data_IF_687757206254
#
_entry.id   IF_687757206254
#
_cell.length_a   1.000
_cell.length_b   1.000
_cell.length_c   1.000
_cell.angle_alpha   90.00
_cell.angle_beta   90.00
_cell.angle_gamma   90.00
#
_symmetry.space_group_name_H-M   'P 1'
#
loop_
_entity.id
_entity.type
_entity.pdbx_description
1 polymer ?
#
# COMPACT_ATOMS: atom_id res chain seq x y z
N UNK A 1 -18.73 5.02 21.99
CA UNK A 1 -18.68 5.88 23.35
C UNK A 1 -17.14 5.63 24.57
N UNK A 2 -16.24 6.68 24.64
CA UNK A 2 -15.37 6.84 24.86
C UNK A 2 -15.43 7.56 26.69
N UNK A 3 -14.96 6.62 27.59
CA UNK A 3 -15.08 7.59 28.94
C UNK A 3 -14.23 8.92 28.25
N UNK A 4 -14.44 10.20 29.22
CA UNK A 4 -13.05 10.96 29.50
C UNK A 4 -11.70 10.85 30.34
N UNK A 5 -10.23 11.08 29.70
CA UNK A 5 -9.42 10.61 30.70
C UNK A 5 -9.66 11.18 31.89
N UNK A 6 -9.62 10.23 33.31
CA UNK A 6 -9.09 10.34 33.94
C UNK A 6 -8.24 9.61 35.26
N UNK A 7 -8.01 9.80 36.36
CA UNK A 7 -6.85 8.39 36.66
C UNK A 7 -7.88 7.45 37.11
N UNK A 8 -8.76 7.58 37.14
CA UNK A 8 -9.94 6.01 37.10
C UNK A 8 -10.44 5.65 35.87
N UNK A 9 -10.36 6.26 34.74
CA UNK A 9 -10.75 5.58 33.55
C UNK A 9 -10.80 4.28 33.34
N UNK A 10 -11.56 3.84 32.92
CA UNK A 10 -11.50 2.03 32.56
C UNK A 10 -10.05 2.03 31.47
N UNK A 11 -9.36 0.89 32.02
CA UNK A 11 -7.94 0.52 31.24
C UNK A 11 -8.54 -0.11 30.66
N UNK A 12 -8.10 0.08 29.23
CA UNK A 12 -8.86 -0.45 28.05
C UNK A 12 -7.19 -1.25 26.87
N UNK A 13 -7.19 -2.56 26.93
CA UNK A 13 -6.12 -2.96 26.25
C UNK A 13 -6.67 -3.30 24.39
N UNK A 14 -5.81 -3.05 24.03
CA UNK A 14 -6.07 -3.62 22.45
C UNK A 14 -5.41 -3.67 21.71
N UNK A 15 -5.24 -5.30 21.26
CA UNK A 15 -3.94 -6.26 20.50
C UNK A 15 -4.52 -6.38 19.22
N UNK A 16 -3.70 -6.13 17.93
CA UNK A 16 -4.04 -6.78 17.05
C UNK A 16 -3.61 -8.01 16.94
N UNK A 17 -4.34 -9.04 16.60
CA UNK A 17 -3.71 -10.27 16.40
C UNK A 17 -2.24 -10.34 16.30
N UNK A 18 -1.69 -10.61 17.66
CA UNK A 18 -0.32 -11.10 17.72
C UNK A 18 -0.14 -12.67 17.72
N UNK A 19 1.06 -13.04 16.35
CA UNK A 19 0.78 -14.52 16.29
C UNK A 19 1.96 -14.50 17.56
N UNK A 20 1.45 -15.47 18.51
CA UNK A 20 2.54 -16.17 19.67
C UNK A 20 2.69 -17.34 19.10
N UNK A 21 4.07 -17.61 18.85
CA UNK A 21 4.77 -18.56 18.07
C UNK A 21 4.34 -19.75 18.44
N UNK A 22 3.74 -20.15 19.87
CA UNK A 22 3.63 -20.86 20.56
C UNK A 22 2.23 -21.40 19.88
N UNK A 23 1.20 -20.96 19.43
CA UNK A 23 -0.22 -20.98 19.07
C UNK A 23 -0.40 -19.76 17.78
N UNK A 24 0.34 -20.33 16.66
CA UNK A 24 0.07 -19.92 15.07
C UNK A 24 -0.14 -20.79 14.36
N UNK A 25 -0.87 -22.24 14.75
CA UNK A 25 -1.18 -22.72 13.99
C UNK A 25 -3.02 -22.62 13.34
N UNK A 26 -3.40 -22.66 12.37
CA UNK A 26 -4.55 -22.77 11.87
C UNK A 26 -5.64 -22.73 12.69
N UNK A 27 -5.56 -23.82 13.31
CA UNK A 27 -6.42 -24.39 14.13
C UNK A 27 -6.42 -23.47 15.93
N UNK A 28 -5.36 -23.50 16.28
CA UNK A 28 -5.32 -22.17 17.21
C UNK A 28 -5.96 -21.23 16.84
N UNK A 29 -6.08 -20.56 15.77
CA UNK A 29 -6.42 -19.24 15.56
C UNK A 29 -8.38 -19.42 15.54
N UNK A 30 -8.72 -20.20 14.93
CA UNK A 30 -9.83 -20.54 14.68
C UNK A 30 -10.43 -21.13 15.92
N UNK A 31 -9.69 -21.67 16.82
CA UNK A 31 -9.78 -21.83 18.21
C UNK A 31 -10.33 -20.55 18.96
N UNK A 32 -9.44 -19.54 19.16
CA UNK A 32 -9.08 -18.73 19.18
C UNK A 32 -10.41 -17.30 19.17
N UNK A 33 -10.56 -17.36 18.06
CA UNK A 33 -11.65 -16.52 17.73
C UNK A 33 -12.89 -16.32 18.20
N UNK A 34 -13.09 -18.62 18.07
CA UNK A 34 -14.80 -18.87 18.34
C UNK A 34 -14.29 -18.42 19.61
N UNK A 35 -13.59 -18.68 20.65
CA UNK A 35 -13.42 -18.11 22.17
C UNK A 35 -13.40 -16.71 22.76
N UNK A 36 -13.12 -15.82 21.58
CA UNK A 36 -13.49 -14.39 21.83
C UNK A 36 -11.91 -14.25 22.21
N UNK A 37 -11.14 -14.48 22.44
CA UNK A 37 -9.76 -14.56 22.99
C UNK A 37 -8.66 -13.67 22.00
N UNK A 38 -9.01 -14.10 20.95
CA UNK A 38 -8.31 -13.47 19.75
C UNK A 38 -9.42 -12.98 18.48
N UNK A 39 -9.19 -11.56 17.85
CA UNK A 39 -9.86 -11.07 16.83
C UNK A 39 -8.80 -10.29 15.75
N UNK A 40 -9.17 -10.66 14.75
CA UNK A 40 -8.39 -10.18 13.57
C UNK A 40 -9.04 -8.50 13.46
N UNK A 41 -8.03 -7.48 13.61
CA UNK A 41 -7.87 -6.18 13.30
C UNK A 41 -7.39 -5.58 12.59
N UNK A 42 -7.62 -4.58 11.57
CA UNK A 42 -6.84 -4.08 10.98
C UNK A 42 -6.11 -2.95 11.72
N UNK A 43 -4.85 -2.64 10.87
CA UNK A 43 -3.84 -1.82 11.72
C UNK A 43 -4.77 -0.25 12.56
N UNK A 44 -5.86 0.01 11.74
CA UNK A 44 -6.27 1.05 12.44
C UNK A 44 -7.11 1.02 14.08
N UNK A 45 -7.75 -0.34 13.70
CA UNK A 45 -8.23 -0.98 15.02
C UNK A 45 -7.64 -0.83 16.43
N UNK A 46 -6.14 -0.93 16.43
CA UNK A 46 -5.35 -0.64 17.53
C UNK A 46 -5.10 0.96 18.03
N UNK A 47 -5.39 1.21 17.27
CA UNK A 47 -5.58 2.97 17.58
C UNK A 47 -7.26 3.70 18.14
N UNK A 48 -7.64 2.66 17.81
CA UNK A 48 -9.31 3.26 18.28
C UNK A 48 -9.53 4.49 17.70
N UNK A 49 -8.73 4.70 15.89
CA UNK A 49 -9.55 5.71 15.32
C UNK A 49 -9.82 4.75 13.83
N UNK A 50 -10.94 4.73 13.80
CA UNK A 50 -11.24 3.96 12.57
C UNK A 50 -11.51 5.20 11.24
N UNK A 51 -10.11 5.06 10.40
CA UNK A 51 -9.91 6.24 9.42
C UNK A 51 -10.71 5.57 8.23
N UNK A 52 -10.88 4.30 7.75
CA UNK A 52 -11.46 3.27 6.69
C UNK A 52 -9.94 3.00 5.97
N UNK A 53 -10.57 2.87 4.63
CA UNK A 53 -9.12 2.54 3.69
C UNK A 53 -7.94 3.31 3.93
N UNK A 54 -8.21 4.84 4.27
CA UNK A 54 -7.35 5.87 4.22
C UNK A 54 -6.12 5.88 4.10
N UNK A 55 -5.99 5.36 4.87
CA UNK A 55 -4.21 4.89 5.29
C UNK A 55 -3.30 4.06 4.05
N UNK A 56 -4.36 2.77 4.20
CA UNK A 56 -3.45 2.10 2.81
C UNK A 56 -3.47 2.79 1.16
N UNK A 57 -4.53 3.48 0.92
CA UNK A 57 -4.58 4.36 -0.15
C UNK A 57 -3.75 5.46 -0.46
N UNK A 58 -3.77 6.20 0.94
CA UNK A 58 -2.12 7.43 1.21
C UNK A 58 -1.03 6.55 1.11
N UNK A 59 -0.35 5.76 1.73
CA UNK A 59 0.97 5.02 1.74
C UNK A 59 1.36 4.81 0.59
N UNK A 60 -0.08 3.74 -0.14
CA UNK A 60 -0.11 3.63 -1.75
C UNK A 60 0.08 4.55 -2.83
N UNK A 61 -0.59 5.39 -2.40
CA UNK A 61 -0.61 6.76 -3.25
C UNK A 61 0.45 7.63 -3.06
N UNK A 62 1.55 7.77 -2.20
CA UNK A 62 2.74 8.41 -2.15
C UNK A 62 4.02 7.30 -2.72
N UNK A 63 3.59 5.96 -2.43
CA UNK A 63 4.92 5.37 -2.73
C UNK A 63 4.88 5.01 -4.86
N UNK A 64 3.68 5.34 -5.32
CA UNK A 64 3.43 5.47 -6.78
C UNK A 64 3.92 6.09 -7.37
N UNK A 65 3.41 7.42 -6.56
CA UNK A 65 3.75 8.88 -7.36
C UNK A 65 5.36 9.21 -7.10
N UNK A 66 6.18 8.93 -5.90
CA UNK A 66 7.43 9.05 -5.70
C UNK A 66 8.01 7.52 -6.84
N UNK A 67 7.51 6.64 -7.02
CA UNK A 67 8.49 5.40 -8.03
C UNK A 67 8.32 6.26 -9.29
N UNK A 68 6.96 6.62 -9.63
CA UNK A 68 7.38 7.46 -11.25
C UNK A 68 7.95 8.94 -11.45
N UNK A 69 7.94 9.49 -10.06
CA UNK A 69 9.00 10.51 -10.12
C UNK A 69 10.49 10.31 -9.89
N UNK A 70 10.69 9.10 -9.55
CA UNK A 70 11.92 8.30 -9.41
C UNK A 70 12.25 7.59 -10.85
N UNK A 71 11.43 7.30 -11.60
CA UNK A 71 11.16 6.83 -12.87
C UNK A 71 11.41 7.57 -14.12
N UNK A 72 10.53 8.88 -13.44
CA UNK A 72 11.09 10.04 -14.78
C UNK A 72 12.30 10.49 -14.53
N UNK A 73 12.87 10.75 -13.54
CA UNK A 73 13.75 11.41 -13.12
C UNK A 73 14.88 10.48 -14.06
N UNK A 74 15.19 8.75 -13.60
CA UNK A 74 16.32 8.30 -14.61
C UNK A 74 15.94 8.49 -16.09
N UNK A 75 14.68 8.65 -16.25
CA UNK A 75 14.75 9.21 -17.88
C UNK A 75 14.89 10.45 -18.13
N UNK A 76 15.63 11.47 -17.36
CA UNK A 76 16.08 12.92 -18.00
C UNK A 76 14.17 13.65 -17.51
N UNK A 77 13.90 13.12 -17.48
CA UNK A 77 12.06 14.04 -17.10
C UNK A 77 11.86 14.28 -15.90
N UNK A 78 11.07 15.86 -16.10
CA UNK A 78 10.57 16.29 -14.44
C UNK A 78 9.40 15.37 -13.71
N UNK A 79 9.30 15.38 -12.99
CA UNK A 79 9.13 14.22 -11.95
C UNK A 79 7.02 15.19 -11.71
N UNK A 80 6.96 15.53 -12.51
CA UNK A 80 5.86 16.03 -12.40
C UNK A 80 4.02 15.61 -12.10
N UNK A 81 3.46 15.85 -11.71
CA UNK A 81 2.41 14.61 -12.08
C UNK A 81 1.36 14.98 -13.35
N UNK A 82 1.76 15.68 -14.03
CA UNK A 82 1.56 16.14 -15.75
C UNK A 82 2.39 15.11 -16.39
N UNK A 83 3.69 14.69 -16.36
CA UNK A 83 4.48 13.72 -16.80
C UNK A 83 4.41 12.20 -16.35
N UNK A 84 3.41 11.93 -15.32
CA UNK A 84 3.10 11.06 -14.61
C UNK A 84 1.63 10.02 -16.00
N UNK A 85 1.19 11.17 -16.47
CA UNK A 85 -0.03 10.76 -17.08
C UNK A 85 0.27 9.72 -17.65
N UNK A 86 -0.46 8.47 -18.29
CA UNK A 86 -0.24 7.45 -19.03
C UNK A 86 0.98 7.05 -18.59
N UNK A 87 1.55 6.99 -17.77
CA UNK A 87 2.27 5.49 -16.95
C UNK A 87 1.72 4.71 -16.98
N UNK A 88 2.43 3.29 -16.69
CA UNK A 88 1.52 1.96 -16.25
C UNK A 88 2.11 1.46 -15.21
N UNK A 89 1.23 1.37 -14.60
CA UNK A 89 1.79 0.65 -13.28
C UNK A 89 0.78 -0.54 -13.27
N UNK A 90 1.72 -1.91 -12.92
CA UNK A 90 1.32 -3.26 -12.62
C UNK A 90 1.51 -3.72 -11.61
N UNK A 91 0.31 -4.67 -11.16
CA UNK A 91 0.80 -4.95 -9.41
C UNK A 91 -0.22 -6.47 -9.27
N UNK A 92 -0.83 -6.97 -8.28
CA UNK A 92 -1.51 -7.86 -7.93
C UNK A 92 -2.14 -7.99 -7.10
N UNK A 93 -3.65 -8.41 -6.29
CA UNK A 93 -4.10 -8.62 -5.66
C UNK A 93 -5.54 -7.55 -5.28
N UNK A 94 -6.77 -8.01 -5.28
CA UNK A 94 -8.16 -7.28 -5.13
C UNK A 94 -8.38 -7.39 -3.56
N UNK A 95 -7.61 -7.86 -2.50
CA UNK A 95 -7.98 -8.63 -1.31
C UNK A 95 -8.19 -7.11 -0.35
N UNK A 96 -8.14 -7.45 0.88
CA UNK A 96 -8.11 -6.16 2.12
C UNK A 96 -7.28 -4.97 1.90
N UNK A 97 -6.12 -5.31 1.64
CA UNK A 97 -4.82 -4.50 1.87
C UNK A 97 -4.49 -4.22 0.07
N UNK A 98 -4.51 -5.10 -0.63
CA UNK A 98 -4.14 -4.84 -1.80
C UNK A 98 -5.44 -3.90 -3.03
N UNK A 99 -6.16 -4.34 -2.60
CA UNK A 99 -7.44 -3.49 -3.18
C UNK A 99 -7.55 -1.95 -2.93
N UNK A 100 -6.54 -1.34 -2.64
CA UNK A 100 -6.21 0.08 -2.44
C UNK A 100 -5.74 0.37 -3.82
N UNK A 101 -4.67 -0.13 -4.32
CA UNK A 101 -4.06 0.00 -5.40
C UNK A 101 -4.06 0.32 -6.27
N UNK A 102 -5.66 -0.26 -7.40
CA UNK A 102 -6.49 0.50 -8.07
C UNK A 102 -6.65 2.35 -8.04
N UNK A 103 -7.20 2.46 -6.71
CA UNK A 103 -7.84 3.65 -6.16
C UNK A 103 -6.59 4.60 -5.73
N UNK A 104 -5.68 3.95 -5.29
CA UNK A 104 -4.42 5.01 -5.34
C UNK A 104 -3.74 5.21 -6.38
N UNK A 105 -3.79 4.26 -8.02
CA UNK A 105 -3.36 4.88 -9.32
C UNK A 105 -4.06 5.97 -9.67
N UNK A 106 -5.28 5.89 -9.17
CA UNK A 106 -6.32 7.16 -10.10
C UNK A 106 -5.92 8.09 -9.12
N UNK A 107 -5.43 7.93 -7.80
CA UNK A 107 -5.32 9.34 -7.24
C UNK A 107 -3.78 9.75 -7.42
N UNK A 108 -2.70 8.90 -7.90
CA UNK A 108 -1.50 9.72 -8.41
C UNK A 108 -1.62 9.79 -10.00
N UNK A 109 -2.65 9.31 -10.61
CA UNK A 109 -2.47 9.94 -11.88
C UNK A 109 -2.24 9.36 -12.78
N UNK A 110 -2.23 7.76 -12.47
CA UNK A 110 -1.42 6.97 -13.70
C UNK A 110 -2.61 5.86 -14.41
N UNK A 111 -2.45 4.88 -15.48
CA UNK A 111 -2.92 3.73 -15.32
C UNK A 111 -2.34 2.64 -14.67
N UNK A 112 -3.34 2.53 -14.46
CA UNK A 112 -3.38 0.79 -13.54
C UNK A 112 -3.88 -0.39 -13.80
N UNK A 113 -2.92 -1.35 -13.94
CA UNK A 113 -3.68 -2.54 -14.00
C UNK A 113 -3.24 -3.75 -13.07
N UNK A 114 -4.60 -4.03 -12.40
CA UNK A 114 -4.24 -4.99 -11.04
C UNK A 114 -4.80 -6.22 -11.25
N UNK A 115 -3.97 -7.67 -11.29
CA UNK A 115 -4.44 -9.08 -11.43
C UNK A 115 -4.95 -9.46 -9.89
N UNK A 116 -6.24 -10.05 -9.90
CA UNK A 116 -6.91 -10.82 -8.84
C UNK A 116 -7.35 -12.29 -9.24
N UNK A 117 -7.21 -13.40 -9.06
CA UNK A 117 -7.40 -14.29 -9.40
C UNK A 117 -9.13 -15.07 -8.74
N UNK A 118 -9.53 -14.31 -7.60
CA UNK A 118 -10.65 -14.87 -6.99
C UNK A 118 -11.32 -13.65 -7.80
N UNK A 119 -12.55 -14.15 -8.22
CA UNK A 119 -13.55 -13.31 -9.59
C UNK A 119 -14.37 -12.12 -8.40
N UNK A 120 -14.74 -13.25 -6.89
CA UNK A 120 -15.40 -12.13 -6.17
C UNK A 120 -15.08 -11.01 -5.78
N UNK A 121 -13.58 -11.11 -5.09
CA UNK A 121 -12.96 -9.78 -4.50
C UNK A 121 -12.50 -8.86 -5.83
N UNK A 122 -12.43 -9.01 -6.81
CA UNK A 122 -12.42 -8.54 -7.94
C UNK A 122 -13.48 -7.60 -8.26
N UNK A 123 -14.93 -8.41 -8.65
CA UNK A 123 -16.23 -7.78 -8.63
C UNK A 123 -16.24 -6.80 -7.29
N UNK A 124 -16.01 -7.44 -6.16
CA UNK A 124 -16.51 -6.23 -4.78
C UNK A 124 -15.87 -5.16 -5.26
N UNK A 125 -14.44 -5.18 -5.64
CA UNK A 125 -13.82 -3.65 -5.40
C UNK A 125 -13.84 -3.17 -6.72
N UNK A 126 -14.90 -3.65 -8.04
CA UNK A 126 -15.39 -2.78 -8.90
C UNK A 126 -17.04 -2.28 -8.38
N UNK A 127 -17.83 -3.31 -7.62
CA UNK A 127 -19.44 -2.78 -7.57
C UNK A 127 -19.02 -1.53 -6.17
N UNK A 128 -17.79 -1.51 -5.67
CA UNK A 128 -17.76 -0.22 -4.60
C UNK A 128 -16.92 0.86 -5.51
N UNK A 129 -16.58 1.01 -6.72
CA UNK A 129 -16.03 1.95 -7.30
C UNK A 129 -14.65 2.35 -7.03
N UNK A 130 -14.23 1.04 -6.66
CA UNK A 130 -12.32 1.07 -6.55
C UNK A 130 -11.66 0.84 -7.56
N UNK A 131 -12.41 -0.04 -8.50
CA UNK A 131 -11.64 -0.13 -9.60
C UNK A 131 -12.30 0.29 -10.91
N UNK A 132 -11.98 1.36 -11.97
CA UNK A 132 -12.68 1.52 -12.96
C UNK A 132 -13.18 0.40 -14.05
N UNK A 133 -12.86 -0.58 -14.27
CA UNK A 133 -12.93 -1.34 -15.56
C UNK A 133 -12.29 -2.63 -15.01
N UNK A 134 -13.69 -4.16 -15.33
CA UNK A 134 -12.87 -5.09 -14.97
C UNK A 134 -13.45 -6.04 -16.62
N UNK A 135 -12.16 -6.58 -16.32
CA UNK A 135 -11.91 -7.50 -17.58
C UNK A 135 -11.24 -8.83 -17.48
N UNK A 136 -11.96 -9.76 -18.18
CA UNK A 136 -11.90 -11.18 -17.64
C UNK A 136 -10.93 -12.25 -18.92
N UNK A 137 -10.58 -11.18 -19.88
CA UNK A 137 -9.69 -11.36 -20.97
C UNK A 137 -8.42 -10.47 -21.12
N UNK A 138 -7.49 -11.15 -21.57
CA UNK A 138 -6.13 -10.24 -22.02
C UNK A 138 -6.30 -9.75 -22.89
N UNK A 139 -6.94 -10.62 -24.07
CA UNK A 139 -7.21 -10.12 -25.64
C UNK A 139 -7.76 -8.70 -25.52
N UNK A 140 -9.12 -8.41 -25.02
CA UNK A 140 -9.46 -7.03 -24.26
C UNK A 140 -8.88 -6.10 -23.74
N UNK A 141 -8.36 -6.67 -22.44
CA UNK A 141 -7.43 -5.83 -21.73
C UNK A 141 -6.23 -5.35 -22.59
N UNK A 142 -5.71 -5.96 -23.12
CA UNK A 142 -4.05 -5.68 -23.65
C UNK A 142 -4.57 -4.16 -24.54
N UNK A 143 -5.19 -4.19 -25.82
CA UNK A 143 -5.61 -3.17 -26.38
C UNK A 143 -6.41 -1.71 -25.69
N UNK A 144 -7.19 -2.16 -24.10
CA UNK A 144 -7.58 -1.15 -23.62
C UNK A 144 -6.14 0.11 -22.78
N UNK A 145 -5.44 -1.20 -22.30
CA UNK A 145 -3.98 -0.66 -21.64
C UNK A 145 -3.32 0.34 -22.79
N UNK A 146 -3.13 -0.10 -23.84
CA UNK A 146 -2.32 0.63 -25.07
C UNK A 146 -3.39 1.81 -24.93
N UNK A 147 -4.96 2.01 -25.57
CA UNK A 147 -5.03 2.97 -25.54
C UNK A 147 -5.59 3.90 -24.06
N UNK A 148 -5.61 3.79 -23.13
CA UNK A 148 -5.23 4.17 -21.74
C UNK A 148 -3.86 5.18 -21.62
N UNK A 149 -2.80 4.34 -22.18
CA UNK A 149 -1.53 5.02 -21.86
C UNK A 149 -1.35 6.23 -22.85
N UNK A 150 -1.62 6.01 -24.29
CA UNK A 150 -1.62 6.68 -25.49
C UNK A 150 -2.40 8.05 -25.16
N UNK A 151 -3.49 7.74 -24.92
CA UNK A 151 -4.49 9.23 -24.08
C UNK A 151 -4.02 9.33 -23.01
N UNK A 152 -3.54 9.22 -22.35
CA UNK A 152 -2.68 9.86 -20.70
C UNK A 152 -4.08 9.64 -19.78
N UNK A 153 -4.64 8.97 -20.35
CA UNK A 153 -5.84 8.85 -19.12
C UNK A 153 -5.24 8.00 -17.54
N UNK A 154 -6.46 8.59 -16.48
CA UNK A 154 -6.16 8.17 -15.62
C UNK A 154 -7.09 7.16 -15.61
N UNK A 155 -6.84 5.85 -14.97
CA UNK A 155 -7.79 4.81 -15.06
C UNK A 155 -7.40 3.68 -14.41
N UNK A 156 -7.94 2.50 -13.63
CA UNK A 156 -7.45 1.50 -13.15
C UNK A 156 -8.41 0.50 -13.57
N UNK A 157 -7.64 -0.66 -14.44
CA UNK A 157 -8.19 -1.85 -14.68
C UNK A 157 -8.16 -2.85 -14.34
N UNK A 158 -8.57 -4.12 -13.67
CA UNK A 158 -8.65 -4.81 -13.28
C UNK A 158 -8.74 -6.51 -14.02
N UNK A 159 -7.91 -7.14 -13.83
CA UNK A 159 -7.73 -8.57 -14.47
C UNK A 159 -8.23 -9.41 -13.59
N UNK A 160 -9.48 -9.90 -13.96
CA UNK A 160 -9.67 -11.13 -13.25
C UNK A 160 -8.94 -12.56 -13.81
N UNK A 161 -8.08 -12.99 -13.27
CA UNK A 161 -6.83 -14.03 -13.79
C UNK A 161 -5.84 -13.96 -13.10
N UNK A 162 -4.90 -15.17 -13.28
CA UNK A 162 -3.39 -14.73 -13.05
C UNK A 162 -2.71 -13.74 -12.88
N UNK A 163 -2.06 -13.64 -12.48
CA UNK A 163 -0.86 -12.15 -12.11
C UNK A 163 0.59 -12.78 -13.73
N UNK A 164 0.35 -13.75 -13.15
CA UNK A 164 1.63 -14.68 -14.14
C UNK A 164 1.42 -14.51 -15.73
N UNK A 165 0.47 -14.89 -15.95
CA UNK A 165 -0.18 -15.02 -17.35
C UNK A 165 -0.43 -13.23 -18.06
N UNK A 166 -0.94 -12.20 -16.96
CA UNK A 166 -0.60 -10.60 -17.38
C UNK A 166 0.76 -10.60 -17.44
N UNK A 167 1.36 -10.42 -16.59
CA UNK A 167 2.64 -10.33 -16.75
C UNK A 167 4.01 -11.30 -17.93
N UNK A 168 3.17 -12.67 -18.12
CA UNK A 168 3.94 -12.93 -19.74
C UNK A 168 3.42 -12.14 -21.14
N UNK A 169 2.10 -11.93 -20.62
CA UNK A 169 1.68 -10.97 -21.66
C UNK A 169 1.58 -9.40 -22.19
N UNK A 170 2.36 -9.24 -21.06
CA UNK A 170 2.71 -7.96 -21.06
C UNK A 170 4.04 -7.67 -21.97
N UNK A 171 5.23 -8.74 -21.21
CA UNK A 171 6.30 -9.14 -21.62
C UNK A 171 6.83 -9.43 -23.25
N UNK A 172 5.60 -10.41 -23.49
CA UNK A 172 5.45 -11.14 -24.81
C UNK A 172 5.08 -10.13 -26.16
N UNK A 173 4.17 -9.03 -25.93
CA UNK A 173 3.71 -8.16 -26.54
C UNK A 173 4.44 -7.01 -26.37
N UNK A 174 5.65 -6.61 -25.60
CA UNK A 174 6.30 -5.35 -25.59
C UNK A 174 5.60 -4.50 -24.78
N UNK A 175 5.00 -4.58 -23.86
CA UNK A 175 4.23 -3.12 -23.59
C UNK A 175 4.91 -2.55 -22.76
N UNK A 176 5.36 -1.11 -22.57
CA UNK A 176 6.00 -0.26 -21.91
C UNK A 176 5.68 -0.16 -20.74
N UNK A 177 6.17 -1.78 -19.34
CA UNK A 177 5.40 -1.26 -18.03
C UNK A 177 6.63 -0.14 -17.39
N UNK A 178 5.88 0.78 -17.23
CA UNK A 178 6.71 1.90 -16.22
C UNK A 178 7.37 1.30 -15.01
N UNK A 179 6.03 0.70 -14.24
CA UNK A 179 6.10 0.63 -12.70
C UNK A 179 5.40 -0.88 -12.60
N UNK A 180 6.28 -1.61 -11.95
CA UNK A 180 5.65 -3.34 -11.51
C UNK A 180 5.94 -2.62 -9.43
N UNK A 181 4.90 -3.93 -9.32
CA UNK A 181 4.93 -4.02 -7.60
C UNK A 181 4.48 -5.43 -7.53
N UNK A 182 4.68 -6.35 -6.29
CA UNK A 182 3.45 -7.29 -6.33
C UNK A 182 2.60 -7.56 -4.72
N UNK A 183 1.74 -7.48 -5.05
CA UNK A 183 1.37 -7.23 -3.60
C UNK A 183 0.17 -8.47 -2.83
N UNK A 184 0.67 -9.72 -3.17
CA UNK A 184 0.41 -11.25 -2.82
C UNK A 184 0.77 -11.28 -1.76
N UNK A 185 -0.24 -12.08 -0.95
CA UNK A 185 0.18 -12.14 1.04
C UNK A 185 1.06 -13.48 0.45
N UNK A 186 2.48 -13.30 0.28
CA UNK A 186 3.63 -14.36 -0.13
C UNK A 186 3.69 -14.79 1.32
N UNK A 187 4.09 -13.67 2.52
CA UNK A 187 3.81 -14.59 3.87
C UNK A 187 3.12 -15.31 4.08
N UNK A 188 2.51 -15.71 3.43
CA UNK A 188 1.77 -16.68 3.97
C UNK A 188 0.96 -18.16 2.28
N UNK A 189 2.12 -17.77 2.08
CA UNK A 189 1.94 -18.29 0.13
C UNK A 189 0.91 -20.11 0.13
N UNK A 190 1.02 -20.82 1.33
CA UNK A 190 0.79 -22.02 1.18
C UNK A 190 -0.76 -22.10 2.29
N UNK A 191 -0.99 -20.99 2.50
CA UNK A 191 -2.64 -20.77 2.38
C UNK A 191 -3.36 -19.60 1.97
N UNK A 192 -3.38 -19.47 0.81
CA UNK A 192 -4.38 -18.63 -0.19
C UNK A 192 -3.47 -17.64 -0.30
N UNK A 193 -2.04 -16.95 0.20
CA UNK A 193 -0.98 -16.33 -0.53
C UNK A 193 -1.39 -15.92 -1.59
N UNK A 194 -0.51 -16.93 -2.58
CA UNK A 194 -0.45 -16.79 -3.76
C UNK A 194 -0.98 -18.06 -4.60
N UNK A 195 -1.38 -17.97 -5.60
CA UNK A 195 -2.28 -18.77 -6.57
C UNK A 195 -1.29 -19.64 -7.55
N UNK A 196 -1.42 -20.60 -7.72
CA UNK A 196 -0.52 -21.19 -9.40
C UNK A 196 -0.80 -20.94 -10.29
N UNK A 197 -0.62 -20.38 -11.62
CA UNK A 197 -0.43 -20.41 -12.84
C UNK A 197 -1.29 -21.63 -13.84
N UNK A 198 -2.26 -21.09 -14.56
CA UNK A 198 -2.61 -22.93 -15.29
C UNK A 198 -4.18 -23.13 -14.61
N UNK A 199 -4.32 -22.49 -13.09
CA UNK A 199 -5.40 -23.36 -12.30
C UNK A 199 -6.20 -21.88 -12.40
N UNK A 200 -7.71 -22.52 -12.33
CA UNK A 200 -8.52 -21.54 -11.84
C UNK A 200 -8.69 -21.32 -10.32
N UNK A 201 -9.60 -20.28 -9.52
CA UNK A 201 -9.36 -20.05 -7.83
C UNK A 201 -9.92 -21.04 -7.40
N UNK A 202 -10.92 -22.03 -8.05
CA UNK A 202 -11.52 -23.19 -7.51
C UNK A 202 -10.68 -24.20 -7.43
N UNK A 203 -10.18 -24.61 -8.48
CA UNK A 203 -8.70 -25.85 -8.42
C UNK A 203 -7.60 -25.34 -7.39
N UNK A 204 -7.65 -24.08 -7.46
CA UNK A 204 -6.05 -24.27 -6.86
C UNK A 204 -7.03 -24.00 -5.22
N UNK A 205 -7.67 -24.18 -5.16
CA UNK A 205 -8.08 -24.15 -3.56
C UNK A 205 -8.57 -25.59 -3.47
N UNK A 206 -9.42 -26.07 -4.24
CA UNK A 206 -9.12 -28.21 -3.96
C UNK A 206 -7.69 -28.16 -4.18
N UNK A 207 -6.98 -27.96 -4.93
CA UNK A 207 -5.73 -28.54 -4.68
C UNK A 207 -5.05 -28.50 -3.47
N UNK A 208 -4.52 -27.09 -3.13
CA UNK A 208 -4.25 -26.43 -1.90
C UNK A 208 -5.10 -27.45 -0.56
N UNK A 209 -6.23 -27.35 -0.34
CA UNK A 209 -7.09 -28.55 0.51
C UNK A 209 -6.58 -29.99 0.22
N UNK A 210 -6.23 -30.49 -0.78
CA UNK A 210 -5.85 -31.94 -1.31
C UNK A 210 -5.09 -32.18 -1.45
N UNK A 211 -4.01 -31.78 -2.43
CA UNK A 211 -3.05 -31.95 -2.62
C UNK A 211 -1.73 -31.07 -2.37
N UNK A 212 -1.63 -30.74 -0.92
CA UNK A 212 -0.78 -29.30 -0.83
C UNK A 212 0.84 -29.55 -0.94
N UNK A 213 1.14 -30.22 -1.12
CA UNK A 213 2.79 -30.91 -1.77
C UNK A 213 2.69 -30.23 -3.01
N UNK A 214 1.60 -31.04 -3.95
CA UNK A 214 1.44 -30.63 -5.62
C UNK A 214 1.18 -28.95 -5.87
N UNK A 215 0.51 -28.26 -4.70
CA UNK A 215 0.09 -27.26 -4.66
C UNK A 215 1.66 -26.21 -4.35
N UNK A 216 2.58 -26.25 -3.38
CA UNK A 216 3.29 -25.84 -2.76
C UNK A 216 4.45 -25.87 -4.58
N UNK A 217 4.56 -26.99 -5.21
CA UNK A 217 5.43 -27.28 -6.10
C UNK A 217 4.90 -26.30 -7.44
N UNK A 218 3.50 -26.59 -7.56
CA UNK A 218 3.15 -25.51 -8.68
C UNK A 218 2.96 -23.91 -8.50
N UNK A 219 3.16 -23.70 -7.12
CA UNK A 219 3.31 -22.11 -6.65
C UNK A 219 4.86 -21.55 -6.68
N UNK A 220 5.71 -22.81 -6.29
CA UNK A 220 7.48 -22.39 -6.90
C UNK A 220 7.54 -22.34 -7.96
N UNK A 221 6.96 -23.14 -9.15
CA UNK A 221 6.84 -23.05 -10.63
C UNK A 221 6.28 -21.68 -10.72
N UNK A 222 5.46 -21.40 -10.54
CA UNK A 222 4.69 -20.15 -11.05
C UNK A 222 5.33 -19.02 -9.95
N UNK A 223 6.43 -18.81 -9.25
CA UNK A 223 7.02 -17.95 -8.83
C UNK A 223 8.31 -17.75 -9.81
N UNK A 224 8.78 -18.74 -10.25
CA UNK A 224 9.49 -18.98 -11.18
C UNK A 224 9.43 -18.53 -12.58
N UNK A 225 8.44 -18.54 -13.24
CA UNK A 225 7.83 -18.18 -14.02
C UNK A 225 7.72 -16.12 -14.10
N UNK A 226 6.84 -16.18 -12.86
CA UNK A 226 6.79 -14.55 -12.57
C UNK A 226 8.13 -13.85 -12.52
N UNK A 227 8.66 -13.77 -11.94
CA UNK A 227 10.10 -13.44 -11.82
C UNK A 227 10.65 -13.51 -13.55
N UNK A 228 10.30 -14.45 -13.74
CA UNK A 228 11.45 -14.48 -15.68
C UNK A 228 10.78 -12.90 -16.07
N UNK A 229 9.52 -13.15 -16.60
CA UNK A 229 8.65 -12.08 -16.78
C UNK A 229 8.60 -10.66 -16.26
N UNK A 230 8.86 -10.42 -14.91
CA UNK A 230 9.49 -9.23 -14.19
C UNK A 230 10.73 -8.94 -14.84
N UNK A 231 11.68 -9.79 -14.77
CA UNK A 231 13.19 -9.90 -15.58
C UNK A 231 13.46 -9.05 -16.50
N UNK A 232 12.39 -9.92 -17.38
CA UNK A 232 12.51 -9.38 -19.14
C UNK A 232 11.66 -7.85 -19.28
N UNK A 233 10.70 -7.51 -18.02
CA UNK A 233 10.22 -5.98 -18.50
C UNK A 233 11.31 -5.14 -17.41
N UNK A 234 11.76 -5.58 -16.57
CA UNK A 234 12.71 -4.37 -15.75
C UNK A 234 14.04 -4.53 -16.69
N UNK A 235 14.35 -5.57 -18.03
CA UNK A 235 15.47 -5.42 -18.68
C UNK A 235 14.89 -4.11 -19.77
N UNK A 236 13.76 -4.00 -20.05
CA UNK A 236 13.19 -3.09 -20.96
C UNK A 236 13.42 -1.51 -20.61
N UNK A 237 12.97 -1.61 -19.03
CA UNK A 237 13.02 -0.57 -18.50
C UNK A 237 12.09 -0.16 -17.28
N UNK A 238 11.59 -1.31 -16.83
CA UNK A 238 10.33 -1.30 -15.98
C UNK A 238 11.12 -0.88 -14.18
N UNK A 239 10.15 -0.17 -13.51
CA UNK A 239 11.07 -0.15 -12.26
C UNK A 239 10.13 -1.02 -11.60
N UNK A 240 10.53 -2.01 -10.92
CA UNK A 240 9.83 -2.81 -10.16
C UNK A 240 10.76 -2.99 -8.28
N UNK A 241 9.66 -3.09 -7.85
CA UNK A 241 9.77 -3.03 -5.97
C UNK A 241 8.71 -3.92 -5.57
N UNK A 242 8.92 -4.95 -4.07
CA UNK A 242 8.57 -5.32 -3.35
C UNK A 242 7.51 -4.12 -2.51
N UNK A 243 6.50 -4.70 -2.49
CA UNK A 243 5.62 -3.77 -1.81
C UNK A 243 5.57 -4.82 -0.51
N UNK A 244 6.43 -5.11 0.19
CA UNK A 244 6.67 -5.86 1.43
C UNK A 244 5.72 -7.10 1.71
N UNK A 245 5.59 -7.71 0.94
CA UNK A 245 4.70 -8.67 1.04
C UNK A 245 5.40 -10.24 0.47
N UNK A 246 6.56 -10.29 1.00
CA UNK A 246 7.96 -10.88 0.87
C UNK A 246 7.92 -11.57 -0.63
N UNK A 247 7.40 -11.05 -1.48
CA UNK A 247 7.62 -11.66 -2.54
C UNK A 247 8.97 -12.04 -2.97
N UNK A 248 10.46 -11.17 -2.77
CA UNK A 248 11.51 -11.57 -3.45
C UNK A 248 11.77 -12.52 -2.24
N UNK A 249 11.78 -12.53 -1.11
CA UNK A 249 11.75 -13.94 0.06
C UNK A 249 11.24 -15.04 -0.53
N UNK A 250 10.54 -14.97 -0.51
CA UNK A 250 9.55 -16.98 -1.53
C UNK A 250 9.71 -16.84 -3.06
N UNK A 251 10.43 -15.87 -3.77
CA UNK A 251 10.77 -16.23 -5.54
C UNK A 251 11.99 -16.95 -5.21
N UNK A 252 13.04 -16.10 -3.97
CA UNK A 252 14.19 -16.64 -3.95
C UNK A 252 14.40 -18.15 -3.28
N UNK A 253 13.54 -18.30 -2.11
CA UNK A 253 13.11 -19.69 -2.00
C UNK A 253 12.14 -21.01 -2.93
N UNK A 254 11.59 -20.25 -3.59
CA UNK A 254 11.52 -20.82 -5.03
C UNK A 254 12.55 -20.79 -6.17
N UNK A 255 13.85 -20.95 -6.04
CA UNK A 255 14.99 -20.97 -6.71
C UNK A 255 14.53 -19.81 -8.02
N UNK A 256 14.16 -18.81 -8.25
CA UNK A 256 13.82 -17.99 -9.12
C UNK A 256 15.20 -17.19 -9.40
N UNK A 257 15.09 -16.53 -10.60
CA UNK A 257 16.12 -15.42 -10.73
C UNK A 257 16.50 -14.40 -10.40
N UNK A 258 16.09 -13.88 -8.70
CA UNK A 258 15.65 -13.20 -8.22
C UNK A 258 17.02 -12.30 -7.16
N UNK A 259 18.34 -12.85 -7.80
CA UNK A 259 19.29 -12.80 -6.67
C UNK A 259 20.27 -12.03 -7.54
N UNK A 260 21.18 -11.10 -6.97
CA UNK A 260 22.28 -10.55 -7.63
C UNK A 260 23.41 -11.75 -7.51
N UNK A 261 24.58 -11.75 -8.09
CA UNK A 261 25.72 -12.16 -8.03
C UNK A 261 26.39 -12.39 -5.97
N UNK A 262 26.16 -10.92 -5.60
CA UNK A 262 26.56 -10.71 -4.11
C UNK A 262 25.57 -11.50 -3.20
N UNK A 263 24.49 -12.22 -3.75
CA UNK A 263 23.66 -12.60 -2.77
C UNK A 263 22.27 -11.65 -2.93
N UNK A 264 22.45 -9.98 -2.98
CA UNK A 264 21.74 -9.31 -2.77
C UNK A 264 20.33 -9.52 -3.57
N UNK A 265 18.93 -8.80 -2.90
CA UNK A 265 17.83 -8.96 -4.06
C UNK A 265 18.53 -7.42 -5.57
N UNK A 266 17.86 -8.38 -6.32
CA UNK A 266 17.93 -7.69 -7.59
C UNK A 266 17.01 -6.57 -7.69
N UNK A 267 15.82 -5.90 -7.18
CA UNK A 267 14.99 -5.41 -7.09
C UNK A 267 15.07 -4.89 -5.65
N UNK A 268 14.55 -3.93 -4.98
CA UNK A 268 14.36 -3.22 -3.56
C UNK A 268 12.96 -3.52 -3.25
N UNK A 269 12.44 -3.81 -1.88
CA UNK A 269 11.56 -3.04 -1.36
C UNK A 269 10.96 -1.82 -1.36
N UNK A 270 9.76 -1.32 -1.68
CA UNK A 270 9.19 -0.13 -1.29
C UNK A 270 9.98 0.59 0.18
N UNK A 271 10.12 -0.13 1.51
CA UNK A 271 10.45 1.02 2.28
C UNK A 271 12.16 1.68 1.63
N UNK A 272 12.99 0.63 1.25
CA UNK A 272 14.52 0.81 0.86
C UNK A 272 14.43 1.87 0.13
N UNK A 273 13.73 1.86 -1.10
CA UNK A 273 14.26 2.62 -1.85
C UNK A 273 12.97 3.91 -2.32
N UNK A 274 12.06 3.81 -2.16
CA UNK A 274 11.16 4.99 -2.05
C UNK A 274 10.64 5.46 -0.93
N UNK A 275 10.24 4.90 0.83
CA UNK A 275 9.78 5.55 1.44
C UNK A 275 10.57 5.57 2.54
N UNK A 276 12.33 5.37 3.17
CA UNK A 276 12.72 5.42 3.26
C UNK A 276 13.56 6.63 3.13
N UNK A 277 14.47 6.66 1.95
CA UNK A 277 15.15 7.59 1.62
C UNK A 277 14.52 8.99 1.35
N UNK A 278 13.20 9.37 0.54
CA UNK A 278 12.28 9.90 0.38
C UNK A 278 11.34 10.43 1.37
N UNK A 279 11.12 9.86 2.28
CA UNK A 279 9.90 10.38 3.57
C UNK A 279 10.50 9.79 4.96
N UNK A 280 10.61 8.96 5.19
CA UNK A 280 11.09 8.50 6.76
C UNK A 280 12.77 9.27 6.82
N UNK A 281 13.34 9.27 6.14
CA UNK A 281 14.43 9.63 6.54
C UNK A 281 14.73 11.45 7.01
N UNK A 282 13.49 11.96 5.99
CA UNK A 282 13.36 13.25 6.09
C UNK A 282 12.30 13.67 7.34
N UNK A 283 12.06 12.54 8.04
CA UNK A 283 11.18 13.07 9.62
C UNK A 283 9.56 12.42 9.34
N UNK A 284 9.41 12.53 7.82
CA UNK A 284 7.84 12.28 7.31
C UNK A 284 7.25 11.53 7.86
N UNK A 285 6.26 11.15 8.93
CA UNK A 285 5.69 9.97 9.55
C UNK A 285 3.89 9.89 8.99
N UNK A 286 3.30 8.82 9.57
CA UNK A 286 2.36 8.62 9.47
C UNK A 286 1.82 9.92 10.93
N UNK A 287 0.33 10.91 10.10
CA UNK A 287 -0.54 11.65 11.12
C UNK A 287 -1.95 11.70 10.70
N UNK A 288 -2.49 11.12 11.89
CA UNK A 288 -3.96 10.53 11.95
C UNK A 288 -4.96 12.06 12.26
N UNK A 289 -5.76 12.08 12.30
CA UNK A 289 -6.91 13.25 12.90
C UNK A 289 -8.02 12.59 13.20
N UNK A 290 -8.90 12.02 14.16
CA UNK A 290 -10.41 12.54 14.14
C UNK A 290 -11.02 13.21 14.53
N UNK A 291 -12.56 14.09 14.05
CA UNK A 291 -13.47 14.76 13.96
C UNK A 291 -14.28 14.46 15.29
N UNK A 292 -14.32 14.96 16.61
CA UNK A 292 -15.13 13.82 17.62
C UNK A 292 -16.21 14.14 17.49
N UNK A 293 -16.82 15.82 16.73
CA UNK A 293 -18.02 15.80 16.10
C UNK A 293 -19.04 14.81 15.41
N UNK A 294 -17.65 14.19 14.80
CA UNK A 294 -18.62 13.23 13.29
C UNK A 294 -18.96 14.22 12.23
N UNK A 295 -18.86 15.39 12.38
CA UNK A 295 -18.94 16.29 11.58
C UNK A 295 -18.30 16.87 10.48
N UNK A 296 -19.03 16.27 9.22
CA UNK A 296 -18.08 16.77 7.57
C UNK A 296 -17.55 17.92 7.77
N UNK A 297 -18.36 19.07 8.21
CA UNK A 297 -17.60 20.28 7.87
C UNK A 297 -16.79 20.58 8.89
N UNK A 298 -16.55 20.12 10.35
CA UNK A 298 -15.34 19.68 11.04
C UNK A 298 -14.00 19.45 10.43
N UNK A 299 -14.30 18.26 9.39
CA UNK A 299 -13.20 17.76 9.09
C UNK A 299 -12.94 18.36 8.05
N UNK A 300 -13.79 18.71 7.14
CA UNK A 300 -13.10 19.66 5.63
C UNK A 300 -12.66 20.88 6.28
N UNK A 301 -12.92 21.77 7.51
CA UNK A 301 -12.14 22.85 8.01
C UNK A 301 -10.64 22.56 8.64
N UNK A 302 -10.44 21.33 9.22
CA UNK A 302 -9.19 20.56 9.48
C UNK A 302 -8.35 20.56 8.26
N UNK A 303 -9.06 19.86 7.40
CA UNK A 303 -8.13 19.23 5.60
C UNK A 303 -7.86 20.80 5.50
N UNK A 304 -8.71 21.72 5.45
CA UNK A 304 -8.47 23.14 5.53
C UNK A 304 -6.85 23.65 5.84
N UNK A 305 -7.33 23.83 7.17
CA UNK A 305 -5.67 24.07 8.33
C UNK A 305 -4.81 22.95 7.82
N UNK A 306 -4.92 22.30 7.25
CA UNK A 306 -3.66 21.27 7.30
C UNK A 306 -3.16 21.60 6.15
N UNK A 307 -4.00 21.89 4.91
CA UNK A 307 -3.10 22.20 3.35
C UNK A 307 -2.75 23.70 3.55
N UNK A 308 -3.23 24.65 4.16
CA UNK A 308 -2.81 26.15 4.20
C UNK A 308 -1.31 25.96 5.00
N UNK A 309 -1.03 25.08 6.22
CA UNK A 309 0.15 24.72 7.01
C UNK A 309 1.15 24.46 5.88
N UNK A 310 0.54 23.24 5.23
CA UNK A 310 1.83 22.48 4.35
C UNK A 310 2.06 23.93 3.08
N UNK A 311 1.26 24.25 2.53
CA UNK A 311 1.60 25.47 1.29
C UNK A 311 2.18 26.30 2.09
N UNK A 312 1.80 27.09 3.36
CA UNK A 312 2.99 27.72 3.98
C UNK A 312 4.64 27.06 4.12
N UNK A 313 4.56 25.72 4.55
CA UNK A 313 5.74 25.57 4.42
C UNK A 313 6.61 24.94 3.52
N UNK A 314 5.60 25.04 1.81
CA UNK A 314 6.58 24.89 0.74
C UNK A 314 7.10 25.89 0.34
N UNK A 315 6.75 26.89 1.07
CA UNK A 315 7.31 28.34 0.60
C UNK A 315 8.72 28.30 0.46
N UNK A 316 9.45 27.79 1.69
CA UNK A 316 10.74 27.63 2.39
C UNK A 316 11.01 26.35 1.99
N UNK A 317 10.28 25.51 1.72
CA UNK A 317 10.87 24.02 1.90
C UNK A 317 12.41 24.06 0.50
N UNK A 318 12.89 23.11 1.48
CA UNK A 318 14.04 22.64 0.29
C UNK A 318 13.78 21.40 -0.67
N UNK A 319 14.28 22.06 -2.32
CA UNK A 319 13.78 21.20 -3.25
C UNK A 319 13.56 19.64 -2.88
N UNK A 320 14.47 19.29 -2.04
CA UNK A 320 14.42 17.48 -1.56
C UNK A 320 13.18 17.30 -0.96
N UNK A 321 12.35 17.94 -0.50
CA UNK A 321 11.08 17.47 0.51
C UNK A 321 9.69 18.23 -0.13
N UNK A 322 9.96 19.20 -1.03
CA UNK A 322 8.80 19.98 -1.60
C UNK A 322 7.81 18.80 -2.36
N UNK A 323 8.64 17.59 -2.79
CA UNK A 323 7.34 16.89 -3.68
C UNK A 323 6.83 16.22 -2.04
N UNK A 324 7.62 15.66 -1.25
CA UNK A 324 6.50 14.76 -0.03
C UNK A 324 5.39 15.75 0.36
N UNK A 325 5.42 17.23 0.14
CA UNK A 325 4.43 18.51 1.00
C UNK A 325 3.24 18.21 -0.11
N UNK A 326 3.82 18.84 -1.41
CA UNK A 326 3.06 18.71 -2.83
C UNK A 326 2.10 17.40 -3.04
N UNK A 327 2.91 15.93 -2.88
CA UNK A 327 1.78 14.98 -2.67
C UNK A 327 1.01 15.08 -1.35
N UNK A 328 1.22 15.27 0.21
CA UNK A 328 0.21 15.63 0.96
C UNK A 328 -1.03 16.33 0.79
N UNK A 329 -0.54 17.41 0.01
CA UNK A 329 -1.64 18.68 -0.11
C UNK A 329 -2.70 18.18 -1.28
N UNK A 330 -2.37 17.19 -2.42
CA UNK A 330 -2.86 16.92 -3.64
C UNK A 330 -3.71 15.41 -2.72
N UNK A 331 -3.06 14.97 -1.65
CA UNK A 331 -4.18 13.91 -1.02
C UNK A 331 -5.07 13.99 -0.16
N UNK A 332 -4.68 15.33 0.32
CA UNK A 332 -5.80 15.97 0.60
C UNK A 332 -7.38 16.14 0.18
N UNK A 333 -6.73 17.35 -1.21
CA UNK A 333 -7.87 17.57 -2.03
C UNK A 333 -8.38 16.70 -3.00
N UNK A 334 -7.95 15.65 -3.14
CA UNK A 334 -8.31 14.40 -3.42
C UNK A 334 -9.30 13.28 -2.85
N UNK A 335 -9.46 13.67 -1.72
CA UNK A 335 -9.63 12.34 -0.66
C UNK A 335 -11.24 12.75 -0.57
N UNK A 336 -11.97 13.67 -0.51
CA UNK A 336 -13.21 14.27 -0.66
C UNK A 336 -13.75 13.48 -1.92
N UNK A 337 -13.04 13.82 -3.29
CA UNK A 337 -13.47 13.58 -4.78
C UNK A 337 -13.37 11.53 -4.61
N UNK A 338 -13.02 10.88 -4.02
CA UNK A 338 -12.48 9.52 -4.04
C UNK A 338 -13.04 8.91 -2.50
N UNK A 339 -14.19 9.42 -2.05
CA UNK A 339 -15.34 9.07 -1.02
C UNK A 339 -14.14 8.02 -0.23
N UNK A 340 -12.89 8.64 0.41
CA UNK A 340 -12.30 7.82 1.26
C UNK A 340 -12.56 7.95 2.60
N UNK A 341 -13.79 8.55 3.03
CA UNK A 341 -14.43 8.71 4.75
C UNK A 341 -15.30 7.91 4.62
N UNK A 342 -14.57 6.71 5.62
CA UNK A 342 -15.49 5.92 5.54
C UNK A 342 -15.71 5.48 7.70
N UNK A 343 -17.01 5.85 8.03
CA UNK A 343 -16.85 5.38 9.41
C UNK A 343 -16.65 6.82 9.89
N UNK A 344 -15.52 7.15 10.75
CA UNK A 344 -15.14 8.44 11.25
C UNK A 344 -14.93 9.28 10.70
N UNK A 345 -15.32 10.84 10.98
CA UNK A 345 -14.69 11.85 10.09
C UNK A 345 -13.01 12.31 10.17
N UNK A 346 -12.44 11.65 9.72
CA UNK A 346 -10.80 11.41 9.77
C UNK A 346 -9.96 11.71 8.56
N UNK A 347 -8.92 11.87 8.72
CA UNK A 347 -7.92 12.00 7.71
C UNK A 347 -6.75 11.54 8.21
N UNK A 348 -5.94 10.90 7.18
CA UNK A 348 -4.11 10.48 7.61
C UNK A 348 -3.38 11.78 6.18
N UNK A 349 -2.10 11.80 6.50
CA UNK A 349 -0.98 12.29 5.84
C UNK A 349 0.40 12.15 6.62
N UNK A 350 1.19 12.09 5.65
CA UNK A 350 2.47 11.76 6.32
C UNK A 350 3.16 13.35 6.78
N UNK A 351 3.13 13.50 7.52
CA UNK A 351 3.93 15.13 8.16
C UNK A 351 5.12 14.69 8.82
N UNK A 352 6.31 15.83 8.86
CA UNK A 352 7.30 15.69 9.61
C UNK A 352 7.17 16.40 11.26
N UNK A 353 8.14 16.42 11.61
CA UNK A 353 7.61 16.57 13.01
C UNK A 353 7.15 18.13 13.27
N UNK A 354 7.91 19.04 12.45
CA UNK A 354 7.35 20.46 12.62
C UNK A 354 6.45 20.56 12.05
N UNK A 355 5.63 20.38 10.95
CA UNK A 355 3.83 20.18 10.11
C UNK A 355 3.56 19.44 11.17
N UNK A 356 3.62 18.50 12.06
CA UNK A 356 2.81 18.30 13.08
C UNK A 356 2.30 18.14 13.86
N UNK A 357 3.41 19.50 14.81
CA UNK A 357 3.00 20.13 15.48
C UNK A 357 2.55 21.61 15.01
N UNK A 358 2.78 22.34 14.27
CA UNK A 358 1.99 23.43 13.68
C UNK A 358 0.58 22.93 13.40
N UNK A 359 -0.22 21.82 12.55
CA UNK A 359 -0.93 21.52 12.49
C UNK A 359 -2.31 21.13 13.68
N UNK A 360 -1.35 20.51 14.76
CA UNK A 360 -2.21 20.57 16.05
C UNK A 360 -2.47 21.58 16.99
N UNK A 361 -1.17 22.67 16.98
CA UNK A 361 -1.78 23.32 17.53
C UNK A 361 -2.83 24.28 16.86
N UNK A 362 -2.55 24.38 15.27
CA UNK A 362 -3.60 25.23 14.47
C UNK A 362 -5.11 24.80 14.98
N UNK A 363 -5.29 23.55 14.92
CA UNK A 363 -6.63 23.06 15.71
C UNK A 363 -7.05 23.17 16.68
N UNK A 364 -5.81 23.18 17.62
CA UNK A 364 -6.09 23.67 19.09
C UNK A 364 -6.84 25.18 18.98
N UNK A 365 -6.11 25.67 18.03
CA UNK A 365 -6.33 27.59 17.94
C UNK A 365 -7.80 27.63 17.10
N UNK A 366 -8.33 26.94 16.49
CA UNK A 366 -9.54 26.53 15.66
C UNK A 366 -10.80 26.26 16.66
N UNK A 367 -10.43 25.26 17.49
CA UNK A 367 -11.50 24.59 18.51
C UNK A 367 -11.63 25.72 19.71
N UNK A 368 -10.70 26.35 19.64
CA UNK A 368 -11.10 27.74 20.67
C UNK A 368 -11.60 28.64 20.70
N UNK A 369 -11.94 29.12 19.39
CA UNK A 369 -12.24 29.96 18.46
C UNK A 369 -13.71 29.26 17.78
N UNK A 370 -14.47 28.62 18.08
CA UNK A 370 -15.01 27.75 17.94
C UNK A 370 -15.43 27.42 16.24
N UNK A 371 -14.34 27.09 15.36
CA UNK A 371 -14.43 27.42 14.12
C UNK A 371 -14.49 25.56 13.89
N UNK A 372 -13.73 25.25 14.45
CA UNK A 372 -14.08 23.46 14.58
C UNK A 372 -15.26 23.32 16.07
N UNK A 373 -16.06 22.65 15.86
CA UNK A 373 -17.49 22.30 17.15
C UNK A 373 -16.95 21.29 18.35
N UNK A 374 -15.68 20.78 17.80
CA UNK A 374 -15.39 19.07 19.16
C UNK A 374 -14.05 19.27 18.95
N UNK A 375 -13.39 18.55 20.16
CA UNK A 375 -12.25 17.90 20.10
C UNK A 375 -11.77 17.69 19.03
N UNK A 376 -10.56 17.59 18.36
CA UNK A 376 -9.60 16.46 17.74
C UNK A 376 -8.95 15.45 18.01
N UNK A 377 -9.13 14.23 18.03
CA UNK A 377 -8.11 13.09 18.49
C UNK A 377 -6.83 13.24 17.49
N UNK A 378 -5.69 12.96 17.86
CA UNK A 378 -4.97 13.07 17.47
C UNK A 378 -4.22 11.25 17.64
N UNK A 379 -3.52 10.73 16.59
CA UNK A 379 -2.99 9.46 16.86
C UNK A 379 -2.34 8.97 15.69
N UNK A 380 -1.60 7.83 16.04
CA UNK A 380 -0.81 7.13 14.93
C UNK A 380 -1.31 5.27 15.05
N UNK A 381 -1.35 4.32 14.30
CA UNK A 381 -1.48 3.14 14.28
C UNK A 381 -0.15 2.79 15.14
N UNK A 382 -0.19 1.50 15.92
CA UNK A 382 0.97 1.32 16.85
C UNK A 382 1.77 0.40 15.77
N UNK A 383 1.08 0.33 14.64
CA UNK A 383 1.94 -1.05 13.71
C UNK A 383 2.37 0.15 12.53
N UNK A 384 2.22 1.26 12.62
CA UNK A 384 3.12 2.28 11.60
C UNK A 384 4.05 2.42 11.93
N UNK A 385 4.43 1.45 12.31
CA UNK A 385 6.52 1.15 11.98
C UNK A 385 6.59 1.14 10.82
N UNK A 386 7.30 2.67 10.49
CA UNK A 386 7.64 2.85 8.52
C UNK A 386 9.11 2.19 8.69
N UNK A 387 9.12 0.78 8.76
CA UNK A 387 10.31 0.24 8.70
C UNK A 387 11.11 0.54 10.14
N UNK A 388 10.88 1.71 10.55
CA UNK A 388 11.95 2.78 11.54
C UNK A 388 11.49 2.12 12.62
N UNK A 389 10.98 2.06 13.08
CA UNK A 389 10.29 1.37 14.77
C UNK A 389 10.40 0.04 15.42
N UNK A 390 10.63 -0.80 14.68
CA UNK A 390 10.56 -1.70 14.54
C UNK A 390 11.59 -2.56 13.66
N UNK A 391 13.05 -3.01 14.09
CA UNK A 391 14.07 -3.62 13.25
C UNK A 391 13.41 -5.17 12.91
N UNK A 392 12.71 -5.56 13.61
CA UNK A 392 12.42 -7.12 13.43
C UNK A 392 10.68 -7.22 12.54
N UNK A 393 10.47 -6.35 11.79
CA UNK A 393 9.03 -6.39 10.74
C UNK A 393 9.79 -6.86 9.68
N UNK A 394 9.08 -7.57 8.98
CA UNK A 394 9.09 -8.30 7.86
C UNK A 394 9.76 -7.30 6.85
N UNK A 395 9.07 -6.34 6.53
CA UNK A 395 10.00 -5.60 5.16
C UNK A 395 11.11 -5.38 5.70
N UNK A 396 11.77 -5.18 7.19
CA UNK A 396 12.95 -4.94 7.46
C UNK A 396 13.75 -6.18 7.03
N UNK A 397 13.43 -7.42 7.30
CA UNK A 397 13.85 -8.57 6.93
C UNK A 397 13.79 -8.79 5.61
N UNK A 398 13.35 -8.59 4.60
CA UNK A 398 13.75 -8.61 3.39
C UNK A 398 14.28 -7.51 2.66
N UNK A 399 14.35 -6.82 3.02
CA UNK A 399 15.29 -5.65 2.70
C UNK A 399 16.22 -5.42 2.03
N UNK A 400 17.34 -6.78 2.52
CA UNK A 400 18.37 -6.85 1.52
C UNK A 400 18.87 -7.99 1.68
N UNK A 401 18.25 -9.13 1.89
CA UNK A 401 18.82 -10.25 2.20
C UNK A 401 19.85 -10.39 3.65
N UNK A 402 20.05 -9.95 3.95
CA UNK A 402 21.12 -9.19 4.90
C UNK A 402 20.43 -9.29 6.56
N UNK A 403 20.85 -10.32 7.81
CA UNK A 403 20.26 -10.07 8.81
C UNK A 403 20.19 -8.49 9.54
N UNK A 404 20.79 -7.57 9.07
CA UNK A 404 20.69 -6.43 9.48
C UNK A 404 19.62 -5.48 9.47
N UNK A 405 19.00 -5.62 10.62
CA UNK A 405 17.74 -5.03 10.85
C UNK A 405 17.92 -3.40 11.09
N UNK A 406 17.55 -2.83 9.66
CA UNK A 406 17.17 -1.54 10.10
C UNK A 406 19.07 -1.36 9.93
N UNK A 407 18.91 -0.01 9.36
CA UNK A 407 20.19 0.95 9.59
C UNK A 407 20.50 1.43 11.24
N UNK A 408 21.41 1.34 11.41
CA UNK A 408 21.39 1.67 13.05
C UNK A 408 21.48 3.03 13.09
N UNK A 409 22.29 3.64 11.91
CA UNK A 409 21.66 5.16 11.60
C UNK A 409 20.72 6.22 11.73
N UNK A 410 19.30 4.76 11.19
CA UNK A 410 17.96 5.77 10.89
C UNK A 410 17.19 5.82 12.23
N UNK A 411 17.97 5.52 13.59
CA UNK A 411 17.30 5.10 15.10
C UNK A 411 17.84 6.54 15.69
N UNK A 412 19.11 7.15 15.22
CA UNK A 412 19.54 7.92 16.03
C UNK A 412 18.62 9.07 15.88
#
# INVERSE_FOLDING_TARGET
GFSRSHKDAPRVVVTNGMVIPNYSKQDDWERFNALGVSQYGQMTAGSYMYIGPQGIVHGTTITVMNAARKQLKARGIAGTRENMKGMLFVTAGLGGMSGAQPKAGNIAGVVSVTAEINPLAARKRYDQGWVDELHENLDELIPRVRKAMENKETVSLAYVGNVVDLWERLAAENIPVDLGSDQTSLHNPWAGGYYPVGQTFEESVKMMAEEPERFREAVRSSLRRHVAAINELASKGMYFFDYGNAFLLESSRAGADILKADGTFRYPSYVQDIMGPLYFDYGFGPFRWVCMSERPEDLAKSDEIAVNILKKELETAPEEIQGQLNDNIHWIEEAGRNHLVVGSQARILYADCEGRTKIALAFNKAIRKGEISAPIVLGRDHHDVSGTDSPFRETSNIYDGSRRHGHPERHR
#
